data_IF_263137076366
#
_entry.id   IF_263137076366
#
_cell.length_a   1.000
_cell.length_b   1.000
_cell.length_c   1.000
_cell.angle_alpha   90.00
_cell.angle_beta   90.00
_cell.angle_gamma   90.00
#
_symmetry.space_group_name_H-M   'P 1'
#
loop_
_entity.id
_entity.type
_entity.pdbx_description
1 polymer ?
#
# COMPACT_ATOMS: atom_id res chain seq x y z
N UNK A 1 15.03 34.21 13.07
CA UNK A 1 14.67 33.93 12.16
C UNK A 1 14.98 32.51 10.89
N UNK A 2 13.92 32.03 11.31
CA UNK A 2 14.23 30.06 10.65
C UNK A 2 13.28 30.31 9.18
N UNK A 3 14.51 30.45 7.95
CA UNK A 3 14.03 30.07 6.70
C UNK A 3 14.34 28.96 6.38
N UNK A 4 12.89 28.48 6.02
CA UNK A 4 12.69 27.20 5.18
C UNK A 4 12.70 26.94 3.64
N UNK A 5 13.38 26.10 3.20
CA UNK A 5 13.52 26.28 1.40
C UNK A 5 12.33 25.08 1.35
N UNK A 6 11.48 25.18 0.27
CA UNK A 6 10.28 24.96 -0.86
C UNK A 6 10.90 24.05 -1.72
N UNK A 7 11.06 23.06 -2.42
CA UNK A 7 11.55 22.59 -3.45
C UNK A 7 10.45 22.68 -4.54
N UNK A 8 10.45 23.89 -5.45
CA UNK A 8 9.39 23.84 -6.73
C UNK A 8 10.48 23.89 -7.85
N UNK A 9 10.71 22.67 -8.67
CA UNK A 9 11.25 22.52 -10.07
C UNK A 9 12.98 23.52 -9.82
N UNK A 10 13.86 23.11 -10.27
CA UNK A 10 14.86 23.89 -10.56
C UNK A 10 15.41 25.50 -10.15
N UNK A 11 14.07 25.64 -8.96
CA UNK A 11 14.15 27.26 -8.26
C UNK A 11 14.06 26.98 -7.00
N UNK A 12 14.46 27.65 -5.81
CA UNK A 12 14.29 27.41 -4.46
C UNK A 12 13.42 29.25 -4.68
N UNK A 13 11.96 29.15 -3.91
CA UNK A 13 11.82 30.05 -3.50
C UNK A 13 11.97 30.56 -2.08
N UNK A 14 12.14 31.50 -1.72
CA UNK A 14 12.64 32.01 -0.13
C UNK A 14 10.61 32.79 -0.15
N UNK A 15 10.23 32.12 1.20
CA UNK A 15 8.95 32.61 1.39
C UNK A 15 9.07 33.22 3.01
N UNK A 16 8.79 34.34 2.52
CA UNK A 16 9.19 35.11 4.56
C UNK A 16 7.96 35.55 4.94
N UNK A 17 7.90 34.01 6.14
CA UNK A 17 6.70 34.39 6.95
C UNK A 17 6.55 35.61 7.73
N UNK A 18 5.36 36.36 7.46
CA UNK A 18 5.49 37.28 8.70
C UNK A 18 4.92 37.19 10.08
N UNK A 19 5.59 37.72 10.92
CA UNK A 19 5.05 37.56 12.28
C UNK A 19 3.66 37.23 12.46
N UNK A 20 3.33 36.12 13.38
CA UNK A 20 2.10 35.98 13.17
C UNK A 20 2.20 35.49 14.97
N UNK A 21 1.18 35.68 15.86
CA UNK A 21 1.54 34.93 17.22
C UNK A 21 1.83 33.67 17.21
N UNK A 22 1.89 33.09 18.28
CA UNK A 22 2.09 31.33 18.96
C UNK A 22 1.66 30.51 17.96
N UNK A 23 1.44 30.32 16.44
CA UNK A 23 1.06 29.30 15.78
C UNK A 23 1.18 27.74 16.81
N UNK A 24 0.03 27.76 16.51
CA UNK A 24 -0.33 25.49 16.81
C UNK A 24 0.59 25.30 15.83
N UNK A 25 1.75 24.02 16.39
CA UNK A 25 2.44 23.53 15.71
C UNK A 25 2.32 21.90 15.39
N UNK A 26 2.26 21.29 14.69
CA UNK A 26 2.15 19.67 14.41
C UNK A 26 3.62 19.32 14.42
N UNK A 27 4.11 17.79 14.80
CA UNK A 27 5.46 17.49 14.69
C UNK A 27 5.01 16.47 13.55
N UNK A 28 5.73 16.14 12.45
CA UNK A 28 5.54 14.81 11.59
C UNK A 28 6.87 14.37 11.59
N UNK A 29 6.79 12.61 11.52
CA UNK A 29 7.94 12.35 11.54
C UNK A 29 8.20 11.62 9.10
N UNK A 30 9.78 12.34 9.34
CA UNK A 30 9.86 11.86 7.89
C UNK A 30 11.08 10.98 7.88
N UNK A 31 11.14 10.60 6.86
CA UNK A 31 12.64 9.74 6.14
C UNK A 31 13.00 10.65 5.53
N UNK A 32 14.11 10.94 6.29
CA UNK A 32 14.70 12.33 5.18
C UNK A 32 16.21 11.66 4.98
N UNK A 33 16.57 10.48 4.95
CA UNK A 33 17.98 9.99 4.45
C UNK A 33 18.16 8.41 4.50
N UNK A 34 19.48 7.79 4.41
CA UNK A 34 19.41 6.01 4.73
C UNK A 34 19.32 5.85 6.24
N UNK A 35 18.64 5.29 6.40
CA UNK A 35 18.43 4.55 8.14
C UNK A 35 18.22 5.90 8.81
N UNK A 36 17.25 7.38 8.26
CA UNK A 36 17.31 8.54 9.29
C UNK A 36 15.79 8.38 9.06
N UNK A 37 15.34 8.85 10.70
CA UNK A 37 13.94 9.67 10.81
C UNK A 37 14.18 10.63 11.37
N UNK A 38 13.41 11.91 10.94
CA UNK A 38 13.83 13.03 11.49
C UNK A 38 12.10 13.78 12.01
N UNK A 39 11.94 14.14 13.30
CA UNK A 39 10.80 15.01 13.53
C UNK A 39 11.06 16.58 12.94
N UNK A 40 10.39 16.61 12.72
CA UNK A 40 10.07 17.85 11.87
C UNK A 40 8.55 18.80 12.30
N UNK A 41 9.14 20.14 12.90
CA UNK A 41 7.86 21.11 12.68
C UNK A 41 7.63 21.43 11.58
N UNK A 42 5.94 21.70 11.43
CA UNK A 42 5.14 22.27 10.64
C UNK A 42 3.77 23.11 11.33
N UNK A 43 3.67 24.00 10.71
CA UNK A 43 2.55 24.58 10.74
C UNK A 43 0.62 23.84 10.94
N UNK A 44 -0.06 24.10 12.18
CA UNK A 44 -1.07 23.65 12.15
C UNK A 44 -1.96 23.69 10.79
N UNK A 45 -2.24 22.09 9.76
CA UNK A 45 -3.30 22.39 8.81
C UNK A 45 -4.01 22.99 8.98
N UNK A 46 -4.59 24.01 7.70
CA UNK A 46 -6.01 24.35 7.72
C UNK A 46 -6.09 24.07 6.51
N UNK A 47 -7.86 23.43 6.17
CA UNK A 47 -7.72 23.22 4.97
C UNK A 47 -8.65 24.41 3.87
N UNK A 48 -7.59 23.78 2.68
CA UNK A 48 -8.21 24.64 1.54
C UNK A 48 -9.36 24.38 1.29
N UNK A 49 -10.28 25.55 0.40
CA UNK A 49 -12.03 25.49 0.00
C UNK A 49 -12.38 24.01 -0.12
N UNK A 50 -11.77 23.21 -1.12
CA UNK A 50 -11.81 22.40 -1.45
C UNK A 50 -11.07 20.46 -0.96
N UNK A 51 -10.56 20.89 0.51
CA UNK A 51 -9.65 19.97 1.08
C UNK A 51 -10.36 19.98 2.70
N UNK A 52 -9.72 19.14 3.26
CA UNK A 52 -10.39 18.66 4.55
C UNK A 52 -8.67 18.21 5.54
N UNK A 53 -9.34 18.64 6.97
CA UNK A 53 -8.07 18.89 7.96
C UNK A 53 -8.58 16.64 8.39
N UNK A 54 -7.57 16.31 8.94
CA UNK A 54 -8.00 15.00 9.60
C UNK A 54 -6.81 15.23 10.53
N UNK A 55 -7.42 14.81 11.68
CA UNK A 55 -7.21 13.94 12.79
C UNK A 55 -6.46 12.74 12.59
N UNK A 56 -5.46 12.24 12.77
CA UNK A 56 -5.03 10.92 12.58
C UNK A 56 -5.08 10.20 13.65
N UNK A 57 -5.79 9.03 13.87
CA UNK A 57 -5.98 8.20 14.85
C UNK A 57 -4.74 6.87 14.29
N UNK A 58 -4.37 6.19 13.51
CA UNK A 58 -3.56 5.13 13.08
C UNK A 58 -3.20 5.90 11.86
N UNK A 59 -1.90 5.26 11.47
CA UNK A 59 -1.17 5.09 10.01
C UNK A 59 -0.18 3.67 10.00
N UNK A 60 -0.42 3.16 8.63
CA UNK A 60 0.49 2.03 8.90
C UNK A 60 1.79 2.43 8.10
N UNK A 61 2.66 1.07 8.66
CA UNK A 61 4.25 1.28 8.17
C UNK A 61 3.93 0.16 6.77
N UNK A 62 4.22 0.62 4.99
CA UNK A 62 4.39 0.18 3.81
C UNK A 62 5.58 -0.07 3.59
N UNK A 63 5.80 -1.13 2.64
CA UNK A 63 7.13 -1.75 2.16
C UNK A 63 7.98 -0.39 1.40
N UNK A 64 6.85 0.57 1.35
CA UNK A 64 7.50 1.73 0.17
C UNK A 64 8.32 2.50 0.79
N UNK A 65 7.88 2.87 2.51
CA UNK A 65 8.37 3.25 3.68
C UNK A 65 9.91 2.94 4.14
N UNK A 66 9.59 1.37 4.24
CA UNK A 66 11.17 0.72 4.21
C UNK A 66 12.60 0.92 3.45
N UNK A 67 11.52 0.45 2.14
CA UNK A 67 12.47 0.53 0.96
C UNK A 67 13.21 2.76 1.08
N UNK A 68 12.68 3.24 1.48
CA UNK A 68 12.91 4.59 1.29
C UNK A 68 13.88 4.89 2.52
N UNK A 69 13.75 4.36 3.34
CA UNK A 69 14.58 4.00 4.76
C UNK A 69 15.49 3.66 4.83
N UNK A 70 15.68 2.30 3.93
CA UNK A 70 17.02 1.50 3.43
C UNK A 70 17.70 2.13 2.53
N UNK A 71 16.81 2.82 1.46
CA UNK A 71 17.75 3.41 0.13
C UNK A 71 18.26 4.57 0.35
N UNK A 72 17.92 5.50 1.23
CA UNK A 72 17.89 7.18 1.47
C UNK A 72 17.94 7.57 0.04
N UNK A 73 16.85 7.02 -0.72
CA UNK A 73 17.30 7.77 -2.17
C UNK A 73 16.17 8.94 -1.85
N UNK A 74 15.95 10.22 -2.17
CA UNK A 74 15.02 11.14 -2.36
C UNK A 74 13.27 10.31 -2.32
N UNK A 75 12.73 11.05 -1.27
CA UNK A 75 11.39 10.10 -0.76
C UNK A 75 10.79 11.38 -0.83
N UNK A 76 9.17 11.41 -1.62
CA UNK A 76 8.28 12.26 -1.52
C UNK A 76 7.92 12.48 -0.04
N UNK A 77 8.12 13.28 0.45
CA UNK A 77 7.41 13.74 2.26
C UNK A 77 5.65 13.14 2.02
N UNK A 78 4.93 13.89 1.01
CA UNK A 78 3.47 13.65 1.20
C UNK A 78 3.09 12.50 1.16
N UNK A 79 4.41 11.22 0.73
CA UNK A 79 3.36 9.71 0.97
C UNK A 79 4.25 8.95 1.84
N UNK A 80 5.21 9.61 2.74
CA UNK A 80 5.41 9.36 3.86
C UNK A 80 4.45 9.06 4.91
N UNK A 81 4.33 7.74 5.28
CA UNK A 81 3.11 6.55 5.69
C UNK A 81 1.89 7.45 5.04
N UNK A 82 1.37 6.87 4.45
CA UNK A 82 0.20 6.64 2.95
C UNK A 82 -0.64 6.01 3.21
N UNK A 83 -0.70 5.19 5.06
CA UNK A 83 -2.29 4.51 5.34
C UNK A 83 -2.85 4.54 6.51
N UNK A 84 -3.23 6.19 6.17
CA UNK A 84 -3.80 6.66 7.66
C UNK A 84 -5.40 6.13 7.75
N UNK A 85 -5.88 6.27 9.11
CA UNK A 85 -6.93 6.67 9.07
C UNK A 85 -7.42 7.58 10.25
N UNK A 86 -8.59 8.52 10.13
CA UNK A 86 -8.61 9.68 11.33
C UNK A 86 -9.96 10.29 11.05
N UNK A 87 -10.09 11.05 11.82
CA UNK A 87 -11.57 12.14 12.06
C UNK A 87 -11.16 13.27 11.08
N UNK A 88 -12.24 13.46 10.51
CA UNK A 88 -11.82 15.23 9.53
C UNK A 88 -12.53 16.00 11.31
N UNK A 89 -11.28 17.01 11.46
CA UNK A 89 -10.97 18.06 12.09
C UNK A 89 -11.66 19.74 11.85
N UNK A 90 -11.48 19.52 10.42
CA UNK A 90 -12.02 21.06 9.97
C UNK A 90 -12.44 20.37 8.21
N UNK A 91 -12.99 21.05 7.71
CA UNK A 91 -13.90 21.03 6.28
C UNK A 91 -13.41 22.38 6.27
N UNK A 92 -13.23 22.46 4.28
CA UNK A 92 -13.06 23.87 3.74
C UNK A 92 -14.60 24.03 3.12
N UNK A 93 -15.04 25.23 2.36
CA UNK A 93 -16.31 25.99 2.31
C UNK A 93 -16.99 24.33 1.19
N UNK A 94 -16.04 24.17 0.48
CA UNK A 94 -16.88 23.49 -1.10
C UNK A 94 -16.64 22.42 -1.00
N UNK A 95 -16.36 21.57 0.34
CA UNK A 95 -16.41 20.27 0.92
C UNK A 95 -18.26 19.84 0.74
N UNK A 96 -18.40 18.68 0.17
CA UNK A 96 -19.89 18.24 0.60
C UNK A 96 -19.54 16.40 0.19
N UNK A 97 -18.66 16.07 0.57
CA UNK A 97 -18.88 14.56 0.38
C UNK A 97 -18.33 13.66 1.99
N UNK A 98 -17.91 14.69 2.59
CA UNK A 98 -17.60 14.70 4.36
C UNK A 98 -17.89 15.70 5.29
N UNK A 99 -17.91 15.63 6.59
CA UNK A 99 -18.10 16.51 7.58
C UNK A 99 -17.19 16.35 8.54
N UNK A 100 -17.13 17.50 9.33
CA UNK A 100 -16.43 17.00 10.64
C UNK A 100 -16.93 16.24 11.31
N UNK A 101 -16.40 15.41 12.23
CA UNK A 101 -16.32 14.05 12.91
C UNK A 101 -16.54 12.61 11.75
N UNK A 102 -16.71 13.16 10.57
CA UNK A 102 -16.61 11.70 9.85
C UNK A 102 -15.06 11.11 9.82
N UNK A 103 -15.18 10.07 10.56
CA UNK A 103 -14.44 9.14 10.00
C UNK A 103 -13.83 8.22 8.35
N UNK A 104 -12.37 8.73 8.34
CA UNK A 104 -11.98 8.76 6.91
C UNK A 104 -10.84 7.76 6.84
N UNK A 105 -10.67 7.46 5.54
CA UNK A 105 -9.70 6.24 5.03
C UNK A 105 -9.16 7.50 3.87
N UNK A 106 -7.40 7.34 3.71
CA UNK A 106 -6.61 8.13 2.70
C UNK A 106 -6.82 7.29 1.18
N UNK A 107 -7.32 7.90 0.20
CA UNK A 107 -7.08 7.04 -1.27
C UNK A 107 -6.33 8.25 -2.15
N UNK A 108 -5.97 7.19 -2.88
CA UNK A 108 -5.72 7.90 -4.42
C UNK A 108 -7.07 9.09 -4.89
N UNK A 109 -6.75 9.76 -5.70
CA UNK A 109 -7.63 10.61 -6.50
C UNK A 109 -8.63 10.08 -7.55
N UNK A 110 -10.10 10.24 -7.63
CA UNK A 110 -10.65 9.76 -8.19
C UNK A 110 -10.30 10.21 -9.32
N UNK A 111 -10.75 9.71 -10.93
CA UNK A 111 -10.17 10.29 -12.19
C UNK A 111 -10.89 11.67 -12.30
N UNK A 112 -9.96 12.36 -13.42
CA UNK A 112 -10.12 13.70 -13.51
C UNK A 112 -11.48 13.78 -14.40
N UNK A 113 -11.91 12.98 -15.17
CA UNK A 113 -12.65 13.20 -16.42
C UNK A 113 -12.12 13.72 -17.80
N UNK A 114 -11.07 14.70 -16.88
CA UNK A 114 -10.72 15.82 -18.08
C UNK A 114 -9.32 15.81 -18.66
N UNK A 115 -8.45 14.68 -18.50
CA UNK A 115 -6.86 14.46 -18.97
C UNK A 115 -7.14 13.37 -20.89
N UNK A 116 -6.48 13.58 -21.52
CA UNK A 116 -6.91 12.60 -22.64
C UNK A 116 -7.24 11.31 -22.86
N UNK A 117 -6.02 10.34 -21.14
CA UNK A 117 -6.94 9.29 -20.94
C UNK A 117 -8.16 9.00 -20.47
N UNK A 118 -8.49 9.88 -19.69
CA UNK A 118 -9.88 9.92 -19.41
C UNK A 118 -11.07 10.09 -20.44
N UNK A 119 -10.79 11.29 -21.51
CA UNK A 119 -11.49 11.75 -22.95
C UNK A 119 -11.14 9.87 -23.70
N UNK A 120 -10.43 9.80 -23.70
CA UNK A 120 -10.65 8.17 -24.02
C UNK A 120 -11.23 7.02 -23.64
N UNK A 121 -12.17 7.41 -22.22
CA UNK A 121 -12.55 6.06 -21.16
C UNK A 121 -11.65 5.20 -20.85
N UNK A 122 -10.34 5.73 -20.72
CA UNK A 122 -9.65 4.67 -19.95
C UNK A 122 -8.87 5.52 -18.50
N UNK A 123 -10.13 5.28 -17.84
CA UNK A 123 -10.11 5.99 -16.12
C UNK A 123 -8.87 5.52 -15.88
N UNK A 124 -8.54 4.30 -15.67
CA UNK A 124 -7.32 3.25 -15.10
C UNK A 124 -6.13 4.02 -15.46
N UNK A 125 -5.91 4.89 -16.48
CA UNK A 125 -4.65 5.56 -17.04
C UNK A 125 -4.52 7.19 -16.93
N UNK A 126 -5.50 7.67 -15.88
CA UNK A 126 -5.42 9.12 -15.29
C UNK A 126 -4.65 9.40 -14.73
N UNK A 127 -4.09 10.99 -15.39
CA UNK A 127 -2.76 11.33 -14.68
C UNK A 127 -2.92 12.40 -13.42
N UNK A 128 -4.32 12.66 -13.37
CA UNK A 128 -4.04 12.87 -11.51
C UNK A 128 -4.46 11.68 -10.90
N UNK A 129 -4.84 10.32 -11.38
CA UNK A 129 -4.62 9.51 -10.35
C UNK A 129 -3.35 9.08 -9.75
N UNK A 130 -2.24 8.96 -10.91
CA UNK A 130 -0.81 8.74 -11.12
C UNK A 130 -0.26 9.41 -10.09
N UNK A 131 -0.58 11.25 -9.85
CA UNK A 131 0.19 12.28 -9.31
C UNK A 131 -0.29 12.12 -8.16
N UNK A 132 -1.42 11.60 -7.78
CA UNK A 132 -1.97 11.12 -6.29
C UNK A 132 -1.49 10.45 -5.49
N UNK A 133 -1.07 9.15 -6.06
CA UNK A 133 -0.31 8.23 -5.97
C UNK A 133 0.95 7.94 -5.28
N UNK A 134 1.54 9.24 -6.18
CA UNK A 134 3.08 9.96 -5.97
C UNK A 134 2.62 11.00 -4.80
N UNK A 135 1.52 11.11 -4.34
CA UNK A 135 1.84 12.44 -3.54
C UNK A 135 2.76 13.89 -4.08
N UNK A 136 1.36 14.06 -5.16
CA UNK A 136 2.24 15.09 -6.54
C UNK A 136 0.88 16.01 -6.93
N UNK A 137 -0.33 15.79 -6.37
CA UNK A 137 -1.49 16.52 -6.61
C UNK A 137 -1.21 17.61 -6.58
N UNK A 138 -2.47 18.22 -6.45
CA UNK A 138 -2.25 20.00 -6.35
C UNK A 138 -2.64 20.33 -4.99
N UNK A 139 -3.23 19.59 -3.98
CA UNK A 139 -3.08 20.36 -2.51
C UNK A 139 -2.51 19.03 -1.80
N UNK A 140 -1.44 18.05 -2.35
CA UNK A 140 -0.52 17.28 -1.66
C UNK A 140 -0.16 18.24 -0.16
N UNK A 141 0.24 17.54 0.43
CA UNK A 141 0.62 18.64 2.12
C UNK A 141 2.26 18.72 2.10
N UNK A 142 2.87 18.83 2.71
CA UNK A 142 4.26 18.76 2.73
C UNK A 142 5.02 17.54 3.51
N UNK A 143 3.87 16.84 4.46
CA UNK A 143 3.75 15.57 5.02
C UNK A 143 3.05 14.50 4.86
N UNK A 144 3.46 13.11 4.91
CA UNK A 144 2.46 12.52 4.84
C UNK A 144 1.73 11.94 6.44
N UNK A 145 1.21 10.72 6.17
CA UNK A 145 0.52 10.36 7.79
C UNK A 145 1.02 9.86 9.19
N UNK A 146 2.50 10.14 9.49
CA UNK A 146 3.34 10.23 10.64
C UNK A 146 3.12 11.36 10.85
N UNK A 147 2.45 11.44 11.36
CA UNK A 147 1.73 13.06 11.57
C UNK A 147 0.52 13.04 12.57
N UNK A 148 -0.17 13.86 13.86
CA UNK A 148 -0.86 13.29 14.20
C UNK A 148 -2.25 14.66 13.55
N UNK A 149 -1.97 15.30 12.64
CA UNK A 149 -2.92 16.25 11.87
C UNK A 149 -2.19 16.17 9.86
N UNK A 150 -3.35 16.12 8.81
CA UNK A 150 -2.72 16.54 8.06
C UNK A 150 -4.15 16.93 6.96
N UNK A 151 -3.82 17.87 6.24
CA UNK A 151 -4.36 18.65 4.93
C UNK A 151 -4.40 17.75 3.71
N UNK A 152 -5.64 17.56 3.11
CA UNK A 152 -5.64 16.91 1.75
C UNK A 152 -6.47 17.22 1.12
N UNK A 153 -6.60 16.95 -0.21
CA UNK A 153 -7.90 16.84 -1.00
C UNK A 153 -9.08 16.41 -0.17
N UNK A 154 -10.09 16.72 -0.42
CA UNK A 154 -11.26 15.70 0.36
C UNK A 154 -12.09 15.09 -1.06
N UNK A 155 -11.45 14.93 -2.06
CA UNK A 155 -11.89 13.69 -2.91
C UNK A 155 -10.56 12.95 -2.97
N UNK A 156 -9.75 12.94 -1.97
CA UNK A 156 -8.48 11.68 -1.26
C UNK A 156 -9.33 11.28 -0.31
N UNK A 157 -10.34 11.37 0.25
CA UNK A 157 -11.03 10.78 1.77
C UNK A 157 -12.02 9.87 1.53
N UNK A 158 -12.17 8.88 1.77
CA UNK A 158 -13.45 7.98 1.45
C UNK A 158 -13.89 7.60 2.86
N UNK A 159 -15.66 7.92 3.22
CA UNK A 159 -15.57 7.92 4.75
C UNK A 159 -16.15 6.26 4.84
N UNK A 160 -14.77 5.89 6.30
CA UNK A 160 -15.34 4.53 6.69
C UNK A 160 -16.40 4.18 7.05
N UNK A 161 -16.79 2.92 6.54
CA UNK A 161 -17.77 1.90 7.30
C UNK A 161 -17.93 2.10 8.90
N UNK A 162 -19.12 2.41 9.46
CA UNK A 162 -19.35 2.27 10.68
C UNK A 162 -19.26 0.84 11.63
N UNK A 163 -19.16 -0.29 10.71
CA UNK A 163 -19.05 -1.90 11.29
C UNK A 163 -17.34 -2.13 11.54
N UNK A 164 -16.48 -0.76 10.97
CA UNK A 164 -15.00 -0.85 11.14
C UNK A 164 -14.09 -0.10 12.16
N UNK A 165 -13.22 -1.04 13.21
CA UNK A 165 -12.46 -0.05 14.25
C UNK A 165 -11.67 0.40 13.23
N UNK A 166 -11.01 1.74 13.95
CA UNK A 166 -9.68 2.09 13.56
C UNK A 166 -8.91 1.66 12.97
N UNK A 167 -8.07 0.69 13.47
CA UNK A 167 -7.21 -0.33 13.24
C UNK A 167 -7.73 -0.82 12.18
N UNK A 168 -8.67 -1.30 11.59
CA UNK A 168 -8.92 -1.95 11.01
C UNK A 168 -9.11 -0.92 9.68
N UNK A 169 -9.52 0.09 9.81
CA UNK A 169 -9.64 1.28 8.50
C UNK A 169 -8.49 1.13 8.10
N UNK A 170 -7.48 1.48 8.73
CA UNK A 170 -5.98 1.73 8.62
C UNK A 170 -5.40 0.47 7.57
N UNK A 171 -5.87 -0.37 7.31
CA UNK A 171 -4.96 -1.82 6.76
C UNK A 171 -6.59 -1.44 5.55
N UNK A 172 -7.17 -0.61 5.52
CA UNK A 172 -8.40 -1.09 3.84
C UNK A 172 -7.45 -0.15 2.58
N UNK A 173 -6.10 0.70 2.80
CA UNK A 173 -5.49 0.95 1.71
C UNK A 173 -4.67 -0.21 1.28
N UNK A 174 -3.88 -1.22 1.99
CA UNK A 174 -2.96 -2.17 1.72
C UNK A 174 -4.22 -3.69 1.25
N UNK A 175 -5.42 -3.45 1.84
CA UNK A 175 -6.11 -4.55 1.75
C UNK A 175 -6.42 -4.59 0.02
N UNK A 176 -6.87 -2.73 -0.11
CA UNK A 176 -7.11 -2.20 -1.85
C UNK A 176 -6.03 -2.87 -2.89
N UNK A 177 -4.65 -2.34 -2.47
CA UNK A 177 -3.35 -2.78 -3.11
C UNK A 177 -3.93 -3.87 -4.26
N UNK A 178 -3.79 -5.13 -2.69
CA UNK A 178 -3.83 -6.41 -2.91
C UNK A 178 -5.65 -6.87 -3.63
N UNK A 179 -6.32 -6.08 -3.30
CA UNK A 179 -7.55 -6.19 -4.43
C UNK A 179 -7.02 -5.92 -6.02
N UNK A 180 -7.21 -4.82 -6.14
CA UNK A 180 -6.40 -4.24 -7.52
C UNK A 180 -5.58 -5.50 -8.05
N UNK A 181 -4.78 -5.81 -7.15
CA UNK A 181 -4.01 -6.70 -8.11
C UNK A 181 -4.54 -7.94 -8.83
N UNK A 182 -5.64 -8.83 -7.47
CA UNK A 182 -6.44 -9.69 -8.14
C UNK A 182 -7.02 -9.72 -9.06
N UNK A 183 -7.90 -8.60 -9.26
CA UNK A 183 -9.10 -7.80 -10.22
C UNK A 183 -8.09 -7.73 -11.65
N UNK A 184 -7.17 -7.09 -11.00
CA UNK A 184 -6.20 -7.15 -12.68
C UNK A 184 -5.61 -8.13 -13.47
N UNK A 185 -5.21 -8.97 -12.42
CA UNK A 185 -4.37 -10.30 -12.95
C UNK A 185 -5.46 -11.14 -13.84
N UNK A 186 -6.51 -11.25 -14.53
CA UNK A 186 -7.07 -12.41 -14.98
C UNK A 186 -7.30 -13.58 -14.31
N UNK A 187 -7.50 -13.33 -12.93
CA UNK A 187 -7.70 -15.24 -12.35
C UNK A 187 -9.06 -15.35 -12.60
N UNK A 188 -9.32 -16.92 -12.81
CA UNK A 188 -10.37 -17.19 -13.35
C UNK A 188 -11.13 -18.26 -12.19
N UNK A 189 -12.14 -18.41 -12.32
CA UNK A 189 -12.87 -19.26 -11.09
C UNK A 189 -12.18 -20.35 -11.35
N UNK A 190 -11.50 -21.51 -10.43
CA UNK A 190 -11.18 -22.97 -10.83
C UNK A 190 -9.82 -23.07 -10.38
N UNK A 191 -9.00 -21.28 -11.03
CA UNK A 191 -7.24 -21.36 -10.63
C UNK A 191 -6.68 -22.10 -9.87
N UNK A 192 -5.66 -22.74 -9.60
CA UNK A 192 -4.72 -22.92 -8.84
C UNK A 192 -3.71 -22.12 -8.99
N UNK A 193 -3.65 -20.87 -7.72
CA UNK A 193 -3.02 -19.92 -7.77
C UNK A 193 -1.77 -20.00 -6.35
N UNK A 194 -0.61 -19.44 -7.10
CA UNK A 194 0.73 -19.58 -6.02
C UNK A 194 0.81 -18.05 -5.18
N UNK A 195 0.94 -17.46 -4.44
CA UNK A 195 1.52 -16.19 -3.77
C UNK A 195 2.45 -16.69 -3.04
N UNK A 196 3.35 -15.60 -3.53
CA UNK A 196 4.79 -15.58 -3.15
C UNK A 196 4.89 -14.46 -2.09
N UNK A 197 5.17 -14.92 -1.01
CA UNK A 197 5.17 -14.10 0.16
C UNK A 197 4.22 -13.92 0.67
N UNK A 198 3.81 -13.93 2.39
CA UNK A 198 3.26 -13.72 2.96
C UNK A 198 3.65 -12.64 4.19
N UNK A 199 3.99 -11.32 2.97
CA UNK A 199 4.13 -10.08 3.86
C UNK A 199 2.62 -9.49 3.89
N UNK A 200 2.09 -7.85 3.77
CA UNK A 200 0.80 -7.43 4.28
C UNK A 200 0.04 -7.70 2.93
N UNK A 201 0.52 -7.07 1.88
CA UNK A 201 0.32 -7.83 0.78
C UNK A 201 0.20 -9.16 0.33
N UNK A 202 1.00 -10.00 0.38
CA UNK A 202 0.81 -11.45 0.04
C UNK A 202 -0.58 -12.15 1.00
N UNK A 203 -0.48 -11.71 1.85
CA UNK A 203 -1.77 -12.23 3.37
C UNK A 203 -2.84 -11.73 2.28
N UNK A 204 -3.34 -10.33 1.82
CA UNK A 204 -4.51 -9.82 1.22
C UNK A 204 -4.80 -10.30 0.02
N UNK A 205 -3.56 -10.48 -0.34
CA UNK A 205 -3.42 -11.28 -2.07
C UNK A 205 -4.26 -12.85 -2.02
N UNK A 206 -3.48 -13.26 -1.06
CA UNK A 206 -4.34 -14.50 -0.67
C UNK A 206 -5.87 -14.75 -0.33
N UNK A 207 -6.36 -13.70 0.62
CA UNK A 207 -7.74 -13.96 1.10
C UNK A 207 -8.29 -13.27 -0.21
N UNK A 208 -8.00 -12.54 -0.93
CA UNK A 208 -8.67 -12.01 -2.36
C UNK A 208 -8.75 -12.83 -3.87
N UNK A 209 -7.89 -13.68 -3.52
CA UNK A 209 -7.97 -14.92 -5.07
C UNK A 209 -8.64 -15.90 -4.15
N UNK A 210 -8.70 -16.24 -2.75
CA UNK A 210 -10.00 -17.14 -2.51
C UNK A 210 -11.32 -16.70 -2.51
N UNK A 211 -11.31 -15.00 -2.54
CA UNK A 211 -12.72 -14.77 -2.53
C UNK A 211 -12.91 -14.60 -4.17
N UNK A 212 -12.18 -14.55 -4.89
CA UNK A 212 -12.36 -14.59 -6.38
C UNK A 212 -12.75 -16.19 -7.01
N UNK A 213 -12.62 -17.27 -5.99
CA UNK A 213 -12.94 -18.36 -6.60
C UNK A 213 -11.86 -19.23 -6.91
N UNK A 214 -10.61 -19.21 -6.70
CA UNK A 214 -9.71 -20.23 -7.12
C UNK A 214 -9.69 -21.39 -6.09
N UNK A 215 -9.47 -22.31 -7.20
CA UNK A 215 -10.07 -23.85 -6.42
C UNK A 215 -8.82 -24.09 -5.48
N UNK A 216 -7.58 -23.52 -5.73
CA UNK A 216 -6.59 -23.81 -4.44
C UNK A 216 -5.69 -22.56 -4.33
N UNK A 217 -4.95 -22.08 -3.27
CA UNK A 217 -3.94 -21.27 -3.03
C UNK A 217 -3.06 -21.71 -2.19
N UNK A 218 -1.94 -21.64 -2.51
CA UNK A 218 -0.52 -21.95 -2.26
C UNK A 218 0.46 -21.05 -2.01
N UNK A 219 0.66 -20.53 -0.98
CA UNK A 219 1.81 -19.40 -0.58
C UNK A 219 3.06 -19.90 -0.11
N UNK A 220 4.09 -19.37 -0.66
CA UNK A 220 4.83 -19.44 -0.44
C UNK A 220 6.07 -18.44 0.56
N UNK A 221 6.52 -18.87 1.68
CA UNK A 221 7.00 -17.84 2.49
C UNK A 221 8.33 -18.83 3.76
N UNK A 222 9.47 -18.40 3.64
CA UNK A 222 10.16 -18.28 4.58
C UNK A 222 9.99 -18.71 5.85
N UNK A 223 9.44 -17.47 6.32
CA UNK A 223 8.87 -18.29 7.82
C UNK A 223 7.95 -18.92 8.25
N UNK A 224 8.29 -19.57 9.36
CA UNK A 224 6.87 -20.80 9.89
C UNK A 224 6.16 -19.26 10.44
N UNK A 225 6.07 -18.77 11.12
CA UNK A 225 4.94 -17.80 12.19
C UNK A 225 4.30 -16.93 10.77
N UNK A 226 5.01 -16.43 9.71
CA UNK A 226 4.06 -16.31 8.51
C UNK A 226 3.19 -17.15 7.98
N UNK A 227 3.96 -18.27 7.97
CA UNK A 227 3.05 -19.32 7.15
C UNK A 227 1.79 -20.03 7.85
N UNK A 228 2.29 -20.15 9.31
CA UNK A 228 0.55 -19.94 10.51
C UNK A 228 -0.58 -19.42 9.81
N UNK A 229 0.06 -18.04 10.11
CA UNK A 229 -0.93 -16.88 9.52
C UNK A 229 -1.62 -17.23 7.97
N UNK A 230 -0.55 -17.65 7.07
CA UNK A 230 -1.04 -17.85 5.81
C UNK A 230 -2.61 -19.03 6.15
N UNK A 231 -1.85 -19.76 6.70
CA UNK A 231 -3.19 -20.68 6.67
C UNK A 231 -4.36 -21.03 7.52
N UNK A 232 -4.07 -19.71 8.61
CA UNK A 232 -5.51 -19.10 9.10
C UNK A 232 -6.14 -18.70 8.25
N UNK A 233 -5.18 -17.85 7.69
CA UNK A 233 -6.65 -16.83 6.41
C UNK A 233 -6.55 -17.51 5.28
N UNK A 234 -6.90 -19.24 5.74
CA UNK A 234 -7.28 -20.01 4.59
C UNK A 234 -6.25 -20.16 3.49
N UNK A 235 -5.27 -20.14 3.23
CA UNK A 235 -4.26 -20.96 2.19
C UNK A 235 -4.45 -22.37 2.42
N UNK A 236 -4.05 -23.26 1.20
CA UNK A 236 -4.41 -24.42 1.08
C UNK A 236 -3.37 -25.44 1.81
N UNK A 237 -2.12 -24.29 1.64
CA UNK A 237 -0.79 -25.05 1.68
C UNK A 237 -0.05 -23.74 1.80
N UNK A 238 1.21 -24.24 3.06
CA UNK A 238 2.09 -22.68 3.12
C UNK A 238 3.25 -23.56 3.45
N UNK A 239 4.11 -23.23 2.29
CA UNK A 239 5.43 -23.79 2.41
C UNK A 239 6.51 -23.16 2.22
N UNK A 240 7.77 -23.33 2.70
CA UNK A 240 9.07 -22.76 2.31
C UNK A 240 9.87 -22.75 0.80
N UNK A 241 10.23 -21.27 0.35
CA UNK A 241 10.96 -21.53 -0.70
C UNK A 241 11.90 -23.09 -0.74
N UNK A 242 11.72 -23.23 -2.41
CA UNK A 242 12.65 -24.81 -2.05
C UNK A 242 11.72 -26.02 -3.20
N UNK A 243 12.39 -27.22 -2.96
CA UNK A 243 11.95 -27.94 -4.40
C UNK A 243 10.57 -28.56 -3.76
N UNK A 244 10.09 -28.73 -2.52
CA UNK A 244 9.43 -28.99 -2.11
C UNK A 244 7.71 -27.84 -2.20
N UNK A 245 8.07 -26.97 -2.72
CA UNK A 245 7.34 -25.96 -2.92
C UNK A 245 7.09 -26.35 -4.71
N UNK A 246 7.96 -27.04 -5.56
CA UNK A 246 7.62 -27.59 -6.86
C UNK A 246 6.98 -28.63 -6.92
N UNK A 247 7.31 -29.49 -5.76
CA UNK A 247 6.50 -30.71 -6.13
C UNK A 247 5.07 -30.80 -5.61
N UNK A 248 5.01 -29.38 -4.43
CA UNK A 248 3.55 -29.74 -4.11
C UNK A 248 3.04 -28.71 -5.06
N UNK A 249 3.30 -27.86 -5.90
CA UNK A 249 2.79 -27.64 -7.34
C UNK A 249 2.75 -28.50 -8.27
N UNK A 250 3.36 -29.28 -8.29
CA UNK A 250 3.01 -30.33 -9.76
C UNK A 250 2.24 -31.29 -9.40
N UNK A 251 1.93 -31.55 -7.95
CA UNK A 251 0.85 -32.54 -7.21
C UNK A 251 -0.62 -31.76 -7.44
N UNK A 252 -0.92 -30.45 -7.45
CA UNK A 252 -1.82 -29.98 -6.95
C UNK A 252 -2.48 -29.52 -8.37
N UNK A 253 -1.32 -29.51 -9.83
CA UNK A 253 -1.65 -28.75 -11.05
C UNK A 253 -1.34 -30.32 -11.91
N UNK A 254 -1.25 -31.55 -11.66
CA UNK A 254 -1.06 -32.30 -12.78
C UNK A 254 0.21 -32.58 -13.59
N UNK A 255 1.58 -31.90 -12.71
CA UNK A 255 2.28 -31.83 -13.67
C UNK A 255 2.71 -30.55 -13.50
N UNK A 256 1.11 -30.01 -14.40
CA UNK A 256 1.47 -28.33 -15.21
C UNK A 256 2.14 -27.24 -14.94
N UNK A 257 2.10 -27.06 -13.39
CA UNK A 257 2.41 -26.06 -12.89
C UNK A 257 0.70 -24.88 -12.60
N UNK A 258 1.21 -24.18 -11.83
CA UNK A 258 0.04 -22.85 -11.34
C UNK A 258 -0.68 -22.33 -12.62
N UNK A 259 -1.89 -21.86 -12.47
CA UNK A 259 -2.43 -21.28 -13.70
C UNK A 259 -1.66 -19.69 -13.34
N UNK A 260 -1.78 -19.21 -12.08
CA UNK A 260 -1.25 -17.87 -12.15
C UNK A 260 -0.34 -17.79 -10.88
N UNK A 261 1.00 -16.96 -10.82
CA UNK A 261 1.49 -16.76 -9.96
C UNK A 261 1.70 -14.91 -9.11
N UNK A 262 1.33 -14.39 -8.03
CA UNK A 262 1.25 -13.62 -7.53
C UNK A 262 2.55 -13.52 -6.96
N UNK A 263 3.69 -12.41 -7.72
CA UNK A 263 4.79 -11.92 -7.29
C UNK A 263 4.83 -11.21 -5.71
N UNK A 264 4.51 -11.29 -4.37
CA UNK A 264 4.46 -10.29 -3.43
C UNK A 264 5.62 -9.66 -2.78
N UNK A 265 7.15 -10.46 -3.00
CA UNK A 265 7.99 -10.53 -1.76
C UNK A 265 8.94 -9.27 -2.43
N UNK A 266 8.81 -8.39 -4.14
CA UNK A 266 9.92 -7.70 -4.79
C UNK A 266 11.44 -7.57 -4.44
N UNK A 267 11.50 -9.18 -4.66
CA UNK A 267 13.25 -9.75 -4.58
C UNK A 267 13.52 -10.34 -6.21
N UNK A 268 14.72 -9.98 -6.52
CA UNK A 268 15.10 -10.25 -8.18
C UNK A 268 14.85 -11.33 -8.13
N UNK A 269 15.04 -12.53 -7.83
CA UNK A 269 14.81 -13.83 -8.01
C UNK A 269 13.28 -13.99 -7.69
N UNK A 270 12.61 -13.63 -6.78
CA UNK A 270 11.63 -13.97 -7.03
C UNK A 270 10.50 -13.88 -8.64
N UNK A 271 11.09 -12.83 -9.23
CA UNK A 271 10.20 -12.72 -10.34
C UNK A 271 10.23 -13.78 -11.25
N UNK A 272 11.49 -14.68 -11.96
CA UNK A 272 12.36 -15.44 -12.52
C UNK A 272 11.17 -16.82 -11.78
N UNK A 273 11.75 -16.64 -10.42
CA UNK A 273 10.69 -18.03 -9.59
C UNK A 273 9.03 -18.13 -10.33
N UNK A 274 8.52 -16.82 -9.83
CA UNK A 274 7.10 -17.08 -10.36
C UNK A 274 6.77 -17.34 -11.55
N UNK A 275 7.60 -17.10 -12.79
CA UNK A 275 7.70 -17.51 -13.95
C UNK A 275 7.84 -19.31 -14.06
N UNK A 276 8.98 -19.69 -13.41
CA UNK A 276 8.79 -20.90 -13.15
C UNK A 276 8.00 -21.99 -12.65
N UNK A 277 7.02 -21.38 -11.63
CA UNK A 277 6.12 -22.13 -11.39
C UNK A 277 5.02 -22.17 -12.17
N UNK A 278 4.83 -21.36 -12.78
CA UNK A 278 3.60 -21.25 -13.65
C UNK A 278 3.93 -22.09 -14.59
N UNK A 279 2.60 -22.51 -14.88
CA UNK A 279 2.42 -23.70 -16.16
C UNK A 279 2.30 -22.20 -17.82
N UNK A 280 2.93 -23.76 -18.58
CA UNK A 280 2.45 -22.98 -19.37
C UNK A 280 1.27 -22.15 -20.20
N UNK A 281 1.52 -21.29 -20.68
CA UNK A 281 -0.34 -20.69 -21.16
C UNK A 281 -0.60 -19.76 -19.46
N UNK A 282 0.19 -19.89 -18.54
CA UNK A 282 0.14 -19.20 -17.29
C UNK A 282 0.24 -17.57 -17.25
N UNK A 283 -0.34 -17.46 -16.02
CA UNK A 283 -0.15 -15.89 -16.03
C UNK A 283 1.03 -15.51 -14.54
N UNK A 284 1.40 -14.39 -15.05
CA UNK A 284 2.58 -13.87 -13.69
C UNK A 284 1.54 -12.21 -13.26
N UNK A 285 1.47 -12.01 -12.00
CA UNK A 285 1.09 -10.63 -11.65
C UNK A 285 2.27 -10.12 -10.64
N UNK A 286 3.02 -9.47 -10.79
CA UNK A 286 4.19 -8.54 -10.17
C UNK A 286 2.96 -7.47 -9.01
N UNK A 287 3.32 -7.33 -8.12
CA UNK A 287 3.40 -6.49 -7.05
C UNK A 287 4.19 -6.39 -6.15
N UNK A 288 4.79 -6.54 -5.94
CA UNK A 288 6.22 -6.72 -5.03
C UNK A 288 7.27 -5.48 -5.68
N UNK A 289 7.65 -4.33 -5.24
CA UNK A 289 8.65 -3.54 -5.69
C UNK A 289 9.89 -3.98 -5.61
N UNK A 290 10.43 -4.36 -6.60
CA UNK A 290 11.90 -4.49 -6.91
C UNK A 290 12.73 -3.08 -7.45
N UNK A 291 13.74 -2.89 -6.55
CA UNK A 291 14.58 -1.43 -6.99
C UNK A 291 15.67 -1.96 -7.73
N UNK A 292 15.60 -3.62 -8.02
CA UNK A 292 17.51 -3.89 -8.19
C UNK A 292 16.99 -4.86 -9.71
N UNK A 293 18.27 -4.45 -10.65
CA UNK A 293 17.66 -5.87 -12.14
C UNK A 293 17.72 -7.17 -11.82
N UNK A 294 16.40 -7.89 -12.19
CA UNK A 294 15.74 -9.28 -11.91
C UNK A 294 16.49 -9.80 -13.18
N UNK A 295 17.41 -11.02 -12.97
CA UNK A 295 17.58 -11.86 -13.90
C UNK A 295 16.75 -12.80 -14.49
N UNK A 296 16.05 -12.35 -15.30
CA UNK A 296 15.05 -13.79 -16.41
C UNK A 296 15.88 -14.15 -17.00
N UNK A 297 15.13 -15.55 -17.39
CA UNK A 297 15.46 -16.38 -19.06
C UNK A 297 14.23 -16.04 -19.58
N UNK A 298 14.85 -15.17 -20.31
CA UNK A 298 13.61 -14.91 -21.85
C UNK A 298 12.93 -16.16 -22.65
N UNK A 299 14.09 -17.18 -22.91
CA UNK A 299 13.58 -18.65 -23.67
C UNK A 299 12.74 -18.87 -22.78
N UNK A 300 13.04 -18.82 -21.19
CA UNK A 300 11.50 -19.66 -20.93
C UNK A 300 10.18 -19.31 -20.61
N UNK A 301 10.00 -17.86 -20.50
CA UNK A 301 8.71 -17.09 -20.70
C UNK A 301 8.42 -16.91 -22.18
N UNK A 302 9.29 -17.08 -23.11
CA UNK A 302 8.46 -17.39 -24.59
C UNK A 302 8.37 -18.94 -24.70
N UNK A 303 9.06 -19.73 -24.52
CA UNK A 303 8.52 -21.35 -24.66
C UNK A 303 6.91 -21.28 -23.85
N UNK A 304 7.36 -20.87 -22.30
CA UNK A 304 5.89 -20.70 -21.81
C UNK A 304 4.07 -20.25 -21.73
N UNK A 305 4.68 -18.90 -22.83
CA UNK A 305 4.00 -18.29 -23.65
C UNK A 305 2.95 -17.09 -22.12
N UNK A 306 4.15 -17.09 -21.29
CA UNK A 306 3.41 -16.48 -19.98
C UNK A 306 3.04 -15.07 -19.99
N UNK A 307 1.74 -14.78 -19.37
CA UNK A 307 1.47 -13.48 -19.53
C UNK A 307 1.23 -12.45 -18.14
N UNK A 308 2.22 -11.47 -18.72
CA UNK A 308 2.51 -10.66 -17.19
C UNK A 308 1.57 -9.68 -16.97
N UNK A 309 1.20 -9.26 -15.93
CA UNK A 309 0.50 -8.34 -15.30
C UNK A 309 1.09 -7.53 -14.58
N UNK A 310 1.54 -6.72 -14.32
CA UNK A 310 1.90 -5.41 -13.15
C UNK A 310 0.98 -4.75 -12.68
N UNK A 311 0.54 -4.95 -11.24
CA UNK A 311 -0.46 -3.77 -10.41
C UNK A 311 0.56 -2.99 -9.39
N UNK A 312 0.01 -1.39 -9.83
CA UNK A 312 0.59 -0.19 -8.65
C UNK A 312 -0.40 -0.26 -8.31
N UNK A 313 -0.91 0.28 -7.16
CA UNK A 313 -1.57 1.12 -6.44
C UNK A 313 -3.14 0.61 -6.53
N UNK A 314 -4.04 1.35 -6.95
CA UNK A 314 -5.42 0.84 -7.02
C UNK A 314 -6.53 1.93 -7.72
N UNK A 315 -7.69 2.09 -7.66
CA UNK A 315 -8.42 3.17 -8.38
C UNK A 315 -9.62 3.74 -7.12
N UNK A 316 -9.65 4.88 -7.19
CA UNK A 316 -10.33 4.93 -6.05
C UNK A 316 -11.99 3.87 -5.72
N UNK A 317 -12.78 3.98 -6.62
CA UNK A 317 -13.91 3.11 -6.52
C UNK A 317 -13.72 1.65 -5.70
N UNK A 318 -12.54 1.12 -5.80
CA UNK A 318 -12.12 -0.17 -5.65
C UNK A 318 -12.14 0.14 -3.54
N UNK A 319 -11.89 1.29 -3.81
CA UNK A 319 -12.13 1.36 -1.94
C UNK A 319 -13.24 0.68 -1.24
N UNK A 320 -14.12 1.38 -1.63
CA UNK A 320 -15.34 1.19 -1.21
C UNK A 320 -15.81 -0.41 -1.65
N UNK A 321 -15.35 -1.14 -2.07
CA UNK A 321 -15.71 -2.77 -2.86
C UNK A 321 -14.98 -3.59 -1.52
N UNK A 322 -13.68 -3.00 -1.54
CA UNK A 322 -12.64 -3.62 -0.47
C UNK A 322 -13.19 -3.26 0.85
N UNK A 323 -13.13 -1.84 1.28
CA UNK A 323 -14.41 -1.64 2.60
C UNK A 323 -15.23 -2.69 2.85
N UNK A 324 -16.02 -2.95 2.06
CA UNK A 324 -17.60 -3.42 2.66
C UNK A 324 -16.86 -4.98 2.65
N UNK A 325 -16.19 -5.71 2.20
CA UNK A 325 -15.81 -7.30 2.11
C UNK A 325 -15.16 -7.28 3.20
N UNK A 326 -14.33 -6.33 3.82
CA UNK A 326 -13.58 -6.64 5.23
C UNK A 326 -14.87 -6.15 6.19
N UNK A 327 -15.40 -5.16 6.26
CA UNK A 327 -16.62 -5.07 7.34
C UNK A 327 -17.90 -6.24 7.07
N UNK A 328 -17.75 -6.83 5.80
CA UNK A 328 -18.47 -8.39 5.96
C UNK A 328 -18.01 -9.49 6.49
N UNK A 329 -16.55 -9.37 7.44
CA UNK A 329 -15.86 -10.36 7.59
C UNK A 329 -15.61 -11.69 6.26
N UNK A 330 -15.43 -10.82 4.96
CA UNK A 330 -15.15 -12.12 4.21
C UNK A 330 -13.46 -11.66 4.01
N UNK A 331 -12.89 -10.42 4.22
CA UNK A 331 -11.69 -10.79 4.32
C UNK A 331 -11.30 -9.94 5.77
N UNK A 332 -10.30 -10.75 6.21
CA UNK A 332 -9.69 -10.04 7.57
C UNK A 332 -8.48 -9.90 7.61
N UNK A 333 -8.23 -8.38 8.23
CA UNK A 333 -7.22 -7.22 8.14
C UNK A 333 -6.66 -7.45 9.84
N UNK A 334 -7.59 -7.92 11.35
CA UNK A 334 -6.93 -7.92 12.47
C UNK A 334 -5.78 -8.82 12.36
N UNK A 335 -5.64 -10.32 12.10
CA UNK A 335 -4.30 -11.12 12.25
C UNK A 335 -3.34 -10.31 11.78
N UNK A 336 -3.34 -9.44 10.72
CA UNK A 336 -2.14 -8.69 9.96
C UNK A 336 -1.89 -7.62 11.11
N UNK A 337 -1.84 -7.29 11.68
CA UNK A 337 -2.21 -6.52 13.00
C UNK A 337 -1.27 -6.81 13.97
N UNK A 338 0.19 -6.83 14.65
CA UNK A 338 1.00 -7.26 15.12
C UNK A 338 1.05 -6.44 16.27
N UNK A 339 1.58 -4.80 16.14
CA UNK A 339 1.64 -3.63 16.87
C UNK A 339 1.21 -2.85 16.56
N UNK A 340 1.36 -1.58 17.61
CA UNK A 340 1.01 -0.21 17.74
C UNK A 340 2.06 0.27 18.48
N UNK A 341 2.57 1.49 17.48
CA UNK A 341 4.06 2.19 18.53
C UNK A 341 3.79 3.77 18.20
N UNK A 342 4.20 4.71 19.04
CA UNK A 342 4.50 5.75 18.91
C UNK A 342 5.07 6.46 17.99
N UNK A 343 4.96 7.74 17.31
CA UNK A 343 5.89 8.62 16.84
C UNK A 343 7.65 8.13 16.71
N UNK A 344 8.08 8.15 18.02
CA UNK A 344 9.04 8.22 18.61
C UNK A 344 9.78 7.03 18.65
N UNK A 345 8.91 5.41 18.31
CA UNK A 345 9.52 4.31 17.87
C UNK A 345 9.25 3.84 16.35
N UNK A 346 9.44 4.87 15.34
CA UNK A 346 9.37 4.92 13.87
C UNK A 346 10.68 4.18 13.26
N UNK A 347 11.38 5.30 13.75
CA UNK A 347 12.81 4.94 13.09
C UNK A 347 13.44 3.41 13.78
N UNK A 348 13.27 2.38 14.75
CA UNK A 348 13.27 1.64 14.95
C UNK A 348 12.46 0.36 14.62
N UNK A 349 11.69 0.76 14.63
CA UNK A 349 10.55 0.07 14.29
C UNK A 349 10.88 -0.48 12.15
N UNK A 350 11.09 0.96 11.73
CA UNK A 350 11.69 0.90 10.35
C UNK A 350 12.95 -0.06 10.81
N UNK A 351 14.16 0.31 10.64
CA UNK A 351 14.82 -0.66 10.86
C UNK A 351 15.09 -2.02 11.47
N UNK A 352 14.12 -2.74 12.08
CA UNK A 352 13.31 -3.95 12.33
C UNK A 352 12.75 -4.54 11.41
N UNK A 353 11.93 -4.34 10.86
CA UNK A 353 11.60 -4.24 9.19
C UNK A 353 12.12 -4.44 8.60
N UNK A 354 13.45 -3.53 8.14
CA UNK A 354 14.05 -3.39 6.76
C UNK A 354 15.14 -4.55 7.49
N UNK A 355 15.26 -5.19 8.64
CA UNK A 355 16.20 -6.63 8.85
C UNK A 355 15.45 -7.32 8.09
N UNK A 356 14.47 -8.20 7.73
CA UNK A 356 13.65 -8.98 7.37
C UNK A 356 13.81 -9.93 8.02
N UNK A 357 14.28 -10.13 9.41
CA UNK A 357 14.17 -10.76 10.38
C UNK A 357 13.08 -10.76 11.99
N UNK A 358 11.83 -10.65 11.13
CA UNK A 358 11.15 -9.92 12.10
C UNK A 358 9.71 -10.63 12.01
N UNK A 359 8.83 -11.02 12.38
CA UNK A 359 7.35 -11.95 12.29
C UNK A 359 6.57 -10.63 12.48
N UNK A 360 6.75 -9.39 12.56
CA UNK A 360 5.99 -8.37 12.22
C UNK A 360 5.03 -8.18 11.27
N UNK A 361 4.11 -8.04 10.86
CA UNK A 361 3.35 -8.21 9.43
C UNK A 361 3.01 -6.33 9.50
N UNK A 362 1.53 -6.09 9.95
CA UNK A 362 1.48 -4.91 9.88
C UNK A 362 1.59 -4.00 11.34
N UNK A 363 2.30 -3.32 10.87
CA UNK A 363 2.73 -2.03 12.52
C UNK A 363 1.76 -0.73 12.01
N UNK A 364 0.91 -0.48 12.94
CA UNK A 364 0.60 0.65 12.76
C UNK A 364 1.20 1.95 14.03
N UNK A 365 1.20 3.32 13.19
CA UNK A 365 1.42 4.28 13.99
C UNK A 365 0.58 5.19 14.50
N UNK A 366 0.34 5.31 15.84
CA UNK A 366 -0.54 6.29 16.96
C UNK A 366 -0.06 7.74 16.83
N UNK A 367 -0.12 8.45 16.36
CA UNK A 367 0.98 9.94 16.31
C UNK A 367 0.59 10.32 17.37
N UNK A 368 -0.82 10.24 18.20
CA UNK A 368 -1.06 11.12 19.37
C UNK A 368 -0.33 9.89 20.59
N UNK A 369 0.09 8.87 20.51
CA UNK A 369 0.62 8.00 21.73
C UNK A 369 2.23 8.62 21.89
#
# INVERSE_FOLDING_TARGET
>A
MSAHRIWQGERAVIVELGQAGSEAIVHAALITGKETVELREFPEPVPADAGVVVAIDYCGICGTDIHAFQSGRPYNPAICGHEWTGVVSAAGRDVRAVAEGDRVVVAVAPACGACSACHAGQTDRCQTVFLSALGRDALAPPHGGFAPRIAVAASRVVRVDPRLTAAQAAQVEPATVAFHAVRSSGLRLGDVAVVQGAGPIGLGTLQWVRAAGASRVIVVEPSPARRAVALQLGAHDAVAPGTATDDLVREHTHGLGADIVYECVGRPLAVQRAVDLARRGGRMCLIGLADEDAPITPAVWLVKEIAVTASLAYFHEEFEMAMAMIADGRVAVDPLHTSTIGLDGLAGTLGELASGQTDQLKVLVDPGR
#
